data_IF_791034821725
#
_entry.id   IF_791034821725
#
_cell.length_a   1.000
_cell.length_b   1.000
_cell.length_c   1.000
_cell.angle_alpha   90.00
_cell.angle_beta   90.00
_cell.angle_gamma   90.00
#
_symmetry.space_group_name_H-M   'P 1'
#
loop_
_entity.id
_entity.type
_entity.pdbx_description
1 polymer ?
#
# COMPACT_ATOMS: atom_id res chain seq x y z
N UNK A 1 104.42 -24.78 -130.71
CA UNK A 1 103.13 -25.72 -130.45
C UNK A 1 102.52 -24.87 -129.17
N UNK A 2 101.51 -24.67 -128.96
CA UNK A 2 101.20 -23.94 -127.61
C UNK A 2 100.95 -22.47 -127.19
N UNK A 3 99.68 -21.52 -127.59
CA UNK A 3 99.13 -21.56 -127.18
C UNK A 3 98.54 -20.61 -125.60
N UNK A 4 98.24 -19.09 -126.28
CA UNK A 4 97.21 -18.41 -126.28
C UNK A 4 96.88 -18.52 -124.36
N UNK A 5 96.50 -17.65 -123.74
CA UNK A 5 96.18 -17.62 -122.24
C UNK A 5 96.26 -15.98 -121.74
N UNK A 6 96.05 -15.34 -122.94
CA UNK A 6 95.29 -13.88 -121.93
C UNK A 6 94.40 -14.04 -121.17
N UNK A 7 94.44 -13.62 -119.67
CA UNK A 7 93.63 -13.61 -118.87
C UNK A 7 92.77 -12.38 -119.41
N UNK A 8 91.72 -13.01 -119.80
CA UNK A 8 90.30 -11.66 -120.04
C UNK A 8 90.21 -10.94 -118.87
N UNK A 9 90.33 -9.58 -118.82
CA UNK A 9 89.75 -9.27 -117.84
C UNK A 9 88.42 -8.89 -118.20
N UNK A 10 87.61 -8.81 -117.61
CA UNK A 10 86.14 -9.15 -116.80
C UNK A 10 85.54 -7.68 -117.57
N UNK A 11 85.41 -7.14 -118.67
CA UNK A 11 85.11 -6.02 -119.20
C UNK A 11 84.06 -5.67 -118.16
N UNK A 12 84.00 -4.37 -117.28
CA UNK A 12 82.95 -4.09 -116.53
C UNK A 12 81.36 -4.13 -117.31
N UNK A 13 80.68 -4.57 -117.03
CA UNK A 13 79.10 -4.57 -117.65
C UNK A 13 78.78 -3.18 -117.79
N UNK A 14 78.72 -3.16 -119.70
CA UNK A 14 78.40 -1.93 -120.05
C UNK A 14 76.94 -1.75 -119.68
N UNK A 15 76.92 -0.47 -118.63
CA UNK A 15 75.50 -0.27 -118.17
C UNK A 15 75.44 0.99 -119.20
N UNK A 16 74.50 0.70 -120.10
CA UNK A 16 73.48 1.60 -121.35
C UNK A 16 73.20 2.81 -120.25
N UNK A 17 73.50 3.99 -121.23
CA UNK A 17 72.70 4.89 -120.69
C UNK A 17 71.28 5.27 -120.55
N UNK A 18 70.33 4.68 -121.27
CA UNK A 18 68.96 4.10 -120.90
C UNK A 18 68.63 3.46 -119.41
N UNK A 19 69.16 2.29 -118.86
CA UNK A 19 68.93 1.94 -117.90
C UNK A 19 69.49 3.10 -116.65
N UNK A 20 70.85 3.76 -116.71
CA UNK A 20 70.98 4.57 -116.26
C UNK A 20 69.28 5.99 -115.34
N UNK A 21 69.32 6.49 -116.72
CA UNK A 21 67.95 6.82 -116.74
C UNK A 21 66.87 6.48 -116.15
N UNK A 22 66.39 5.32 -116.66
CA UNK A 22 64.82 4.40 -116.07
C UNK A 22 65.40 4.22 -114.68
N UNK A 23 66.77 4.05 -113.94
CA UNK A 23 66.88 4.13 -112.89
C UNK A 23 67.10 5.56 -112.00
N UNK A 24 66.70 6.67 -112.55
CA UNK A 24 67.27 7.82 -111.79
C UNK A 24 65.81 8.59 -112.21
N UNK A 25 64.68 8.21 -113.26
CA UNK A 25 63.30 8.17 -113.10
C UNK A 25 62.55 7.60 -111.97
N UNK A 26 63.03 6.59 -111.75
CA UNK A 26 62.51 5.80 -110.41
C UNK A 26 62.79 6.29 -109.11
N UNK A 27 64.12 6.73 -108.45
CA UNK A 27 64.71 7.26 -107.49
C UNK A 27 63.49 8.68 -107.32
N UNK A 28 63.95 9.78 -108.36
CA UNK A 28 63.08 10.37 -108.32
C UNK A 28 61.22 10.35 -108.23
N UNK A 29 60.66 9.14 -108.95
CA UNK A 29 59.42 9.05 -108.00
C UNK A 29 59.26 8.12 -106.56
N UNK A 30 60.48 7.25 -106.22
CA UNK A 30 60.54 7.09 -105.22
C UNK A 30 60.43 8.44 -103.75
N UNK A 31 61.30 8.87 -104.22
CA UNK A 31 61.38 10.57 -103.20
C UNK A 31 60.05 11.23 -103.65
N UNK A 32 59.31 11.21 -104.45
CA UNK A 32 57.66 12.30 -104.30
C UNK A 32 56.66 11.21 -103.32
N UNK A 33 57.08 9.62 -103.77
CA UNK A 33 56.10 8.86 -102.99
C UNK A 33 56.55 9.08 -101.35
N UNK A 34 57.61 8.95 -101.15
CA UNK A 34 58.53 8.75 -99.53
C UNK A 34 58.05 10.70 -98.92
N UNK A 35 58.19 11.12 -99.77
CA UNK A 35 57.50 12.55 -99.46
C UNK A 35 55.68 12.55 -99.28
N UNK A 36 54.87 12.31 -100.12
CA UNK A 36 53.69 11.98 -99.63
C UNK A 36 53.28 10.66 -98.69
N UNK A 37 54.07 10.04 -98.30
CA UNK A 37 53.57 8.97 -97.08
C UNK A 37 54.34 9.85 -96.06
N UNK A 38 55.70 10.80 -95.99
CA UNK A 38 55.73 11.77 -94.88
C UNK A 38 54.65 12.08 -94.30
N UNK A 39 54.07 12.96 -95.58
CA UNK A 39 52.96 14.32 -95.28
C UNK A 39 51.62 12.82 -94.71
N UNK A 40 51.50 12.07 -95.24
CA UNK A 40 50.24 11.34 -94.65
C UNK A 40 50.85 10.66 -93.15
N UNK A 41 51.94 10.75 -92.74
CA UNK A 41 51.93 10.12 -91.28
C UNK A 41 52.04 11.07 -90.71
N UNK A 42 52.31 12.17 -91.07
CA UNK A 42 51.80 13.60 -89.87
C UNK A 42 50.44 13.81 -89.72
N UNK A 43 49.91 14.00 -90.72
CA UNK A 43 48.51 14.05 -90.57
C UNK A 43 47.64 12.94 -89.60
N UNK A 44 48.20 11.53 -89.59
CA UNK A 44 47.76 10.41 -89.19
C UNK A 44 48.04 10.66 -87.85
N UNK A 45 49.34 11.28 -86.93
CA UNK A 45 49.83 11.59 -86.06
C UNK A 45 48.85 12.38 -85.26
N UNK A 46 48.51 13.55 -85.85
CA UNK A 46 47.51 14.87 -85.51
C UNK A 46 46.19 14.16 -85.04
N UNK A 47 45.55 13.23 -86.24
CA UNK A 47 44.53 12.71 -86.06
C UNK A 47 44.36 11.77 -84.57
N UNK A 48 45.37 10.78 -84.55
CA UNK A 48 45.44 10.63 -83.40
C UNK A 48 45.82 10.71 -82.24
N UNK A 49 46.51 12.01 -81.94
CA UNK A 49 46.45 13.15 -80.94
C UNK A 49 45.17 13.70 -80.53
N UNK A 50 44.46 14.21 -82.01
CA UNK A 50 42.91 14.86 -81.42
C UNK A 50 41.93 13.43 -80.77
N UNK A 51 42.14 12.69 -81.27
CA UNK A 51 40.88 11.05 -80.67
C UNK A 51 41.66 10.52 -79.18
N UNK A 52 43.16 10.75 -79.05
CA UNK A 52 43.53 11.15 -77.41
C UNK A 52 42.95 11.99 -76.62
N UNK A 53 43.01 13.33 -76.63
CA UNK A 53 41.98 14.05 -76.53
C UNK A 53 40.92 14.20 -76.16
N UNK A 54 40.30 13.88 -77.39
CA UNK A 54 38.81 13.32 -77.33
C UNK A 54 38.42 12.16 -75.99
N UNK A 55 39.13 11.21 -76.20
CA UNK A 55 38.86 9.99 -75.18
C UNK A 55 39.14 10.76 -74.23
N UNK A 56 40.20 11.46 -73.64
CA UNK A 56 40.22 11.66 -72.49
C UNK A 56 38.94 12.42 -71.82
N UNK A 57 38.67 13.63 -72.69
CA UNK A 57 37.61 14.38 -72.39
C UNK A 57 36.27 13.37 -72.22
N UNK A 58 36.40 12.41 -72.66
CA UNK A 58 35.43 11.38 -72.78
C UNK A 58 34.87 10.64 -71.53
N UNK A 59 36.46 10.15 -70.90
CA UNK A 59 36.45 9.41 -69.51
C UNK A 59 36.44 10.68 -68.39
N UNK A 60 36.91 12.08 -68.32
CA UNK A 60 36.35 12.88 -67.25
C UNK A 60 34.63 12.87 -67.43
N UNK A 61 34.30 13.00 -68.46
CA UNK A 61 32.89 13.22 -68.16
C UNK A 61 31.95 11.81 -67.90
N UNK A 62 32.44 10.87 -68.13
CA UNK A 62 31.73 9.15 -67.80
C UNK A 62 32.29 9.78 -66.45
N UNK A 63 33.45 9.63 -65.28
CA UNK A 63 33.93 9.78 -64.41
C UNK A 63 32.92 10.95 -63.26
N UNK A 64 32.22 12.14 -64.29
CA UNK A 64 31.33 12.91 -63.49
C UNK A 64 29.74 12.49 -63.28
N UNK A 65 29.34 11.91 -64.75
CA UNK A 65 28.35 10.88 -64.48
C UNK A 65 28.12 10.25 -63.19
N UNK A 66 28.89 9.87 -63.66
CA UNK A 66 28.81 8.29 -62.14
C UNK A 66 29.06 8.77 -60.77
N UNK A 67 30.13 10.25 -60.74
CA UNK A 67 29.28 10.57 -59.55
C UNK A 67 28.16 11.24 -58.97
N UNK A 68 27.85 11.92 -60.00
CA UNK A 68 26.39 12.26 -59.87
C UNK A 68 25.49 11.23 -59.81
N UNK A 69 25.14 9.87 -61.00
CA UNK A 69 24.57 8.78 -60.37
C UNK A 69 24.63 8.59 -58.90
N UNK A 70 26.16 8.53 -58.28
CA UNK A 70 25.93 8.07 -56.90
C UNK A 70 25.43 8.75 -56.16
N UNK A 71 25.69 10.65 -56.28
CA UNK A 71 24.55 11.01 -55.29
C UNK A 71 23.45 11.40 -55.30
N UNK A 72 22.79 10.84 -56.64
CA UNK A 72 21.24 10.68 -56.51
C UNK A 72 20.79 9.44 -55.91
N UNK A 73 21.10 8.25 -56.12
CA UNK A 73 21.43 7.29 -55.40
C UNK A 73 20.98 7.48 -53.86
N UNK A 74 22.10 8.43 -53.51
CA UNK A 74 22.07 8.64 -51.56
C UNK A 74 21.02 9.04 -51.48
N UNK A 75 20.34 9.88 -52.84
CA UNK A 75 19.60 10.80 -52.52
C UNK A 75 17.95 10.15 -52.52
N UNK A 76 17.98 9.27 -53.33
CA UNK A 76 16.36 8.68 -53.43
C UNK A 76 16.50 7.92 -52.00
N UNK A 77 17.72 6.94 -51.43
CA UNK A 77 17.52 6.23 -50.29
C UNK A 77 17.19 7.07 -49.15
N UNK A 78 17.37 8.17 -49.15
CA UNK A 78 16.97 9.19 -48.26
C UNK A 78 15.49 9.71 -48.40
N UNK A 79 15.33 9.89 -49.31
CA UNK A 79 13.53 10.10 -49.48
C UNK A 79 12.67 9.47 -49.14
N UNK A 80 13.40 7.66 -49.15
CA UNK A 80 12.59 6.61 -48.80
C UNK A 80 12.58 6.51 -47.70
N UNK A 81 13.40 6.59 -46.90
CA UNK A 81 13.43 6.28 -45.23
C UNK A 81 13.28 7.77 -44.91
N UNK A 82 12.37 8.60 -45.22
CA UNK A 82 11.47 10.12 -44.92
C UNK A 82 10.36 9.85 -45.18
N UNK A 83 9.91 8.97 -46.35
CA UNK A 83 9.11 8.66 -46.49
C UNK A 83 8.48 7.37 -46.04
N UNK A 84 8.86 6.36 -45.34
CA UNK A 84 8.92 5.30 -44.37
C UNK A 84 8.67 5.84 -43.01
N UNK A 85 9.11 6.55 -42.66
CA UNK A 85 9.00 7.72 -40.96
C UNK A 85 7.76 8.69 -40.78
N UNK A 86 7.45 8.90 -42.26
CA UNK A 86 6.35 9.86 -41.95
C UNK A 86 5.24 8.96 -42.15
N UNK A 87 5.09 7.81 -43.40
CA UNK A 87 3.98 6.41 -43.49
C UNK A 87 3.77 6.39 -41.38
N UNK A 88 5.02 5.70 -40.96
CA UNK A 88 4.71 5.70 -39.34
C UNK A 88 3.98 6.44 -38.52
N UNK A 89 4.19 8.12 -38.67
CA UNK A 89 3.78 8.59 -37.69
C UNK A 89 2.36 9.16 -38.30
N UNK A 90 2.06 8.61 -39.69
CA UNK A 90 -0.08 8.80 -39.75
C UNK A 90 -0.61 7.94 -38.97
N UNK A 91 0.30 6.37 -39.14
CA UNK A 91 -0.42 5.55 -39.22
C UNK A 91 -0.53 5.29 -37.38
N UNK A 92 0.21 6.26 -36.55
CA UNK A 92 0.25 6.67 -35.29
C UNK A 92 -0.86 7.28 -35.16
N UNK A 93 -1.02 8.69 -35.76
CA UNK A 93 -2.54 9.30 -35.87
C UNK A 93 -3.26 8.62 -35.81
N UNK A 94 -3.75 8.10 -36.73
CA UNK A 94 -4.58 7.21 -37.05
C UNK A 94 -5.08 6.82 -35.92
N UNK A 95 -4.25 5.85 -35.74
CA UNK A 95 -4.69 5.14 -34.13
C UNK A 95 -4.82 6.14 -32.87
N UNK A 96 -4.44 7.18 -32.82
CA UNK A 96 -4.26 7.88 -31.29
C UNK A 96 -6.28 8.67 -31.81
N UNK A 97 -6.52 8.98 -32.87
CA UNK A 97 -7.87 9.54 -33.33
C UNK A 97 -8.65 8.33 -33.34
N UNK A 98 -8.45 6.83 -33.52
CA UNK A 98 -9.19 6.35 -33.34
C UNK A 98 -9.43 5.75 -31.83
N UNK A 99 -8.63 6.10 -30.82
CA UNK A 99 -8.34 5.64 -29.46
C UNK A 99 -9.45 7.00 -28.86
N UNK A 100 -9.12 8.47 -29.47
CA UNK A 100 -10.28 9.40 -29.16
C UNK A 100 -11.74 8.56 -28.41
N UNK A 101 -12.29 9.37 -27.67
CA UNK A 101 -13.46 9.05 -26.81
C UNK A 101 -14.55 9.73 -28.05
N UNK A 102 -15.68 9.03 -28.44
CA UNK A 102 -16.39 9.19 -29.06
C UNK A 102 -17.19 10.47 -28.47
N UNK A 103 -17.29 12.13 -28.96
CA UNK A 103 -18.16 12.99 -28.02
C UNK A 103 -19.45 13.03 -28.86
N UNK A 104 -20.34 12.98 -28.20
CA UNK A 104 -21.97 13.51 -28.98
C UNK A 104 -22.57 13.80 -27.70
N UNK A 105 -23.52 14.71 -28.59
CA UNK A 105 -24.95 15.90 -28.27
C UNK A 105 -25.86 14.54 -28.24
N UNK A 106 -26.79 13.77 -27.32
CA UNK A 106 -27.69 13.35 -27.51
C UNK A 106 -28.88 13.90 -26.54
N UNK A 107 -30.25 14.05 -27.08
CA UNK A 107 -31.34 14.16 -27.00
C UNK A 107 -31.27 15.86 -27.30
N UNK A 108 -32.99 16.70 -26.99
CA UNK A 108 -33.46 17.74 -27.16
C UNK A 108 -32.71 19.25 -26.47
N UNK A 109 -31.66 18.43 -25.44
CA UNK A 109 -31.30 19.43 -24.17
C UNK A 109 -30.34 19.89 -24.74
N UNK A 110 -29.87 21.28 -25.59
CA UNK A 110 -28.43 21.90 -26.15
C UNK A 110 -27.25 22.19 -25.35
N UNK A 111 -27.96 21.71 -23.73
CA UNK A 111 -26.83 21.85 -22.62
C UNK A 111 -25.88 20.75 -21.97
N UNK A 112 -25.33 20.84 -21.14
CA UNK A 112 -23.83 20.41 -20.53
C UNK A 112 -25.01 18.85 -20.33
N UNK A 113 -26.25 18.63 -20.34
CA UNK A 113 -26.75 17.48 -19.79
C UNK A 113 -27.05 16.43 -20.96
N UNK A 114 -26.79 16.90 -22.10
CA UNK A 114 -27.16 16.15 -23.60
C UNK A 114 -25.86 15.55 -23.80
N UNK A 115 -24.25 15.77 -22.59
CA UNK A 115 -23.27 14.83 -23.00
C UNK A 115 -22.77 13.44 -22.96
N UNK A 116 -22.30 13.06 -23.72
CA UNK A 116 -22.14 11.88 -23.76
C UNK A 116 -20.74 11.28 -24.46
N UNK A 117 -19.40 10.78 -23.77
CA UNK A 117 -18.26 10.49 -23.94
C UNK A 117 -18.18 8.87 -24.27
N UNK A 118 -17.63 8.45 -24.68
CA UNK A 118 -17.59 7.08 -25.11
C UNK A 118 -18.69 5.95 -24.67
N UNK A 119 -19.91 6.73 -25.35
CA UNK A 119 -21.59 6.05 -24.99
C UNK A 119 -21.74 6.20 -23.45
N UNK A 120 -21.13 7.05 -22.76
CA UNK A 120 -21.34 7.24 -21.23
C UNK A 120 -22.22 8.67 -21.12
N UNK A 121 -23.56 8.38 -20.03
CA UNK A 121 -24.03 9.70 -20.30
C UNK A 121 -23.26 10.74 -19.48
N UNK A 122 -22.55 10.99 -19.34
CA UNK A 122 -21.57 12.15 -18.43
C UNK A 122 -22.26 13.21 -17.82
N UNK A 123 -23.28 13.78 -18.65
CA UNK A 123 -23.93 14.99 -19.03
C UNK A 123 -25.00 14.78 -17.55
N UNK A 124 -25.84 13.51 -17.43
CA UNK A 124 -26.62 12.99 -16.97
C UNK A 124 -26.07 12.83 -15.29
N UNK A 125 -25.17 12.45 -15.58
CA UNK A 125 -24.27 12.02 -14.28
C UNK A 125 -24.32 12.99 -13.33
N UNK A 126 -23.50 14.25 -14.17
CA UNK A 126 -23.01 15.53 -13.61
C UNK A 126 -24.12 16.25 -13.08
N UNK A 127 -25.50 16.54 -13.83
CA UNK A 127 -26.34 17.22 -13.43
C UNK A 127 -27.09 16.37 -12.20
N UNK A 128 -26.90 14.87 -11.79
CA UNK A 128 -27.41 13.62 -10.71
C UNK A 128 -26.72 14.59 -9.44
N UNK A 129 -25.00 14.36 -9.78
CA UNK A 129 -24.02 14.70 -8.43
C UNK A 129 -24.38 15.96 -8.18
N UNK A 130 -24.56 16.91 -9.04
CA UNK A 130 -25.39 18.65 -8.66
C UNK A 130 -26.18 18.48 -7.83
N UNK A 131 -27.13 17.92 -8.11
CA UNK A 131 -28.40 17.72 -7.33
C UNK A 131 -28.63 17.12 -5.83
N UNK A 132 -27.79 16.14 -6.05
CA UNK A 132 -27.30 15.26 -4.64
C UNK A 132 -26.64 16.21 -3.37
N UNK A 133 -25.29 16.79 -4.67
CA UNK A 133 -24.70 17.89 -3.11
C UNK A 133 -25.96 19.10 -2.75
N UNK A 134 -26.34 19.62 -3.91
CA UNK A 134 -27.63 21.14 -3.29
C UNK A 134 -28.37 19.96 -2.69
N UNK A 135 -29.04 19.05 -3.03
CA UNK A 135 -29.91 18.13 -1.41
C UNK A 135 -29.27 18.33 -0.03
N UNK A 136 -27.70 17.98 -0.44
CA UNK A 136 -26.49 17.72 0.81
C UNK A 136 -26.50 18.90 1.46
N UNK A 137 -25.80 20.01 1.03
CA UNK A 137 -25.98 21.06 1.26
C UNK A 137 -26.98 21.41 2.26
N UNK A 138 -28.12 21.79 1.96
CA UNK A 138 -29.60 21.90 2.26
C UNK A 138 -29.57 21.06 3.76
N UNK A 139 -29.40 19.77 3.69
CA UNK A 139 -29.48 19.06 4.88
C UNK A 139 -28.66 19.53 5.88
N UNK A 140 -27.27 19.41 5.10
CA UNK A 140 -26.15 20.30 6.59
C UNK A 140 -26.45 21.27 7.12
N UNK A 141 -26.61 22.28 6.31
CA UNK A 141 -26.44 23.50 6.55
C UNK A 141 -28.10 24.58 6.55
N UNK A 142 -29.06 23.96 6.29
CA UNK A 142 -30.25 24.26 6.28
C UNK A 142 -30.51 25.32 4.94
N UNK A 143 -29.25 25.70 4.18
CA UNK A 143 -29.34 26.88 3.11
C UNK A 143 -29.14 26.32 1.81
N UNK A 144 -29.03 26.87 0.62
CA UNK A 144 -28.44 26.85 -0.73
C UNK A 144 -27.16 26.35 -0.57
N UNK A 145 -26.88 25.82 -1.80
CA UNK A 145 -25.22 25.75 -1.18
C UNK A 145 -24.51 27.22 -2.00
N UNK A 146 -25.25 28.00 -2.86
CA UNK A 146 -24.44 29.39 -2.95
C UNK A 146 -24.71 30.42 -1.76
N UNK A 147 -25.66 29.96 -0.90
CA UNK A 147 -25.48 31.02 0.09
C UNK A 147 -24.24 30.19 1.58
N UNK A 148 -23.51 29.47 1.29
CA UNK A 148 -23.06 28.81 2.39
C UNK A 148 -21.69 29.18 2.53
N UNK A 149 -21.04 29.22 3.39
CA UNK A 149 -19.89 29.90 3.49
C UNK A 149 -18.83 28.42 4.36
N UNK A 150 -18.50 27.65 3.77
CA UNK A 150 -18.08 26.42 3.56
C UNK A 150 -16.85 26.61 4.57
N UNK A 151 -16.19 27.80 4.78
CA UNK A 151 -14.84 28.11 5.82
C UNK A 151 -15.53 28.74 7.17
N UNK A 152 -16.62 29.53 7.19
CA UNK A 152 -16.98 29.52 8.52
C UNK A 152 -17.92 28.29 9.06
N UNK A 153 -18.32 27.70 8.30
CA UNK A 153 -18.77 26.74 9.15
C UNK A 153 -17.69 25.54 9.82
N UNK A 154 -16.44 25.22 8.87
CA UNK A 154 -15.44 24.76 9.09
C UNK A 154 -14.55 25.35 10.82
N UNK A 155 -14.37 26.83 10.39
CA UNK A 155 -14.01 27.43 11.62
C UNK A 155 -15.12 27.01 13.26
N UNK A 156 -16.23 27.31 13.04
CA UNK A 156 -17.20 26.27 14.04
C UNK A 156 -16.68 25.77 14.79
N UNK A 157 -15.80 24.64 13.91
CA UNK A 157 -16.23 23.61 14.47
C UNK A 157 -14.49 23.21 14.90
N UNK A 158 -13.61 23.60 14.51
CA UNK A 158 -12.03 24.20 15.39
C UNK A 158 -12.06 23.51 16.42
N UNK A 159 -12.62 24.48 17.22
CA UNK A 159 -12.80 24.21 19.00
C UNK A 159 -12.96 22.87 19.25
N UNK A 160 -13.83 22.24 18.45
CA UNK A 160 -14.47 20.76 18.62
C UNK A 160 -13.38 19.77 18.43
N UNK A 161 -13.07 20.20 17.21
CA UNK A 161 -11.70 18.99 16.94
C UNK A 161 -10.67 19.39 17.19
N UNK A 162 -10.23 20.35 18.20
CA UNK A 162 -8.95 20.41 19.01
C UNK A 162 -9.92 20.03 20.42
N UNK A 163 -10.79 19.90 20.80
CA UNK A 163 -10.93 19.47 21.98
C UNK A 163 -10.84 17.79 22.09
N UNK A 164 -11.69 17.02 20.48
CA UNK A 164 -11.11 15.85 20.35
C UNK A 164 -9.98 15.34 20.29
N UNK A 165 -8.94 16.56 20.01
CA UNK A 165 -7.45 15.75 20.24
C UNK A 165 -7.05 15.43 21.58
N UNK A 166 -7.65 16.93 21.80
CA UNK A 166 -6.78 16.52 23.56
C UNK A 166 -7.50 15.36 24.62
N UNK A 167 -8.63 15.27 24.10
CA UNK A 167 -9.48 13.89 24.80
C UNK A 167 -9.04 12.25 24.12
N UNK A 168 -8.42 12.71 22.72
CA UNK A 168 -7.56 11.27 22.84
C UNK A 168 -6.28 11.19 23.10
N UNK A 169 -6.04 12.20 23.43
CA UNK A 169 -4.17 12.70 24.09
C UNK A 169 -4.65 12.00 25.51
N UNK A 170 -5.49 12.33 26.05
CA UNK A 170 -5.78 11.98 27.81
C UNK A 170 -6.18 10.73 27.73
N UNK A 171 -6.51 10.01 26.89
CA UNK A 171 -6.34 8.57 26.94
C UNK A 171 -5.77 7.89 27.09
N UNK A 172 -4.98 8.27 25.86
CA UNK A 172 -3.41 7.44 25.39
C UNK A 172 -2.95 7.85 27.08
N UNK A 173 -2.42 8.63 27.75
CA UNK A 173 -1.88 9.49 28.67
C UNK A 173 -2.01 8.41 29.83
N UNK A 174 -3.66 8.18 30.00
CA UNK A 174 -4.52 7.50 31.08
C UNK A 174 -3.95 6.15 31.10
N UNK A 175 -3.87 5.19 29.49
CA UNK A 175 -3.65 3.79 29.26
C UNK A 175 -2.10 3.52 29.58
N UNK A 176 -1.16 4.55 29.34
CA UNK A 176 -0.08 4.34 29.64
C UNK A 176 0.21 4.44 31.13
N UNK A 177 -0.39 5.36 31.66
CA UNK A 177 -0.13 5.44 33.03
C UNK A 177 -0.92 4.44 33.96
N UNK A 178 -1.88 3.68 33.59
CA UNK A 178 -2.13 2.73 33.99
C UNK A 178 -1.27 1.47 33.81
N UNK A 179 -1.02 1.09 32.48
CA UNK A 179 -0.08 0.19 32.29
C UNK A 179 1.21 0.37 33.11
N UNK A 180 2.05 1.40 33.68
CA UNK A 180 3.21 1.82 34.09
C UNK A 180 2.72 1.06 35.82
N UNK A 181 1.25 1.38 36.38
CA UNK A 181 1.35 1.23 37.72
C UNK A 181 1.17 -0.16 37.96
N UNK A 182 0.22 -1.01 36.95
CA UNK A 182 -0.19 -2.50 36.64
C UNK A 182 1.57 -3.07 36.82
N UNK A 183 2.65 -2.77 35.98
CA UNK A 183 4.05 -2.96 36.06
C UNK A 183 4.43 -3.22 37.71
N UNK A 184 4.46 -1.56 38.15
CA UNK A 184 5.33 -1.36 39.57
C UNK A 184 4.23 -2.29 40.70
N UNK A 185 2.61 -2.47 40.03
CA UNK A 185 2.21 -3.23 41.64
C UNK A 185 2.31 -4.36 41.34
N UNK A 186 2.81 -4.82 40.32
CA UNK A 186 3.58 -6.59 39.91
C UNK A 186 4.56 -6.66 40.48
N UNK A 187 5.38 -6.18 40.44
CA UNK A 187 6.99 -5.42 41.10
C UNK A 187 6.87 -5.96 42.56
N UNK A 188 6.01 -5.05 42.66
CA UNK A 188 5.91 -4.52 44.96
C UNK A 188 5.52 -6.23 45.37
N UNK A 189 4.31 -6.62 44.61
CA UNK A 189 3.70 -8.16 45.24
C UNK A 189 5.03 -9.28 45.07
N UNK A 190 5.52 -9.31 44.08
CA UNK A 190 7.28 -9.76 43.92
C UNK A 190 8.05 -9.64 44.76
N UNK A 191 8.21 -8.35 45.58
CA UNK A 191 9.41 -8.55 46.54
C UNK A 191 8.27 -8.66 47.90
N UNK A 192 7.50 -8.27 47.78
CA UNK A 192 6.56 -8.50 49.17
C UNK A 192 6.16 -10.14 49.73
N UNK A 193 6.33 -11.24 48.13
CA UNK A 193 6.25 -12.72 48.35
C UNK A 193 7.48 -13.13 48.69
N UNK A 194 8.87 -12.33 48.34
CA UNK A 194 9.70 -12.65 48.50
C UNK A 194 10.43 -12.88 49.99
N UNK A 195 10.18 -12.03 50.46
CA UNK A 195 9.35 -11.24 52.07
C UNK A 195 8.83 -12.08 52.88
N UNK A 196 8.26 -11.94 52.27
CA UNK A 196 7.05 -12.90 52.84
C UNK A 196 7.61 -14.72 53.01
N UNK A 197 7.93 -15.59 52.42
CA UNK A 197 9.02 -16.77 51.97
C UNK A 197 9.68 -16.67 52.89
N UNK A 198 10.83 -15.38 53.51
CA UNK A 198 11.78 -15.33 54.55
C UNK A 198 11.02 -14.87 55.68
N UNK A 199 9.87 -14.35 55.86
CA UNK A 199 9.53 -14.33 57.13
C UNK A 199 8.83 -15.67 57.63
N UNK A 200 8.38 -16.50 57.27
CA UNK A 200 7.57 -17.59 57.16
C UNK A 200 6.40 -16.95 57.33
N UNK A 201 5.62 -15.72 56.60
CA UNK A 201 4.05 -15.04 56.96
C UNK A 201 3.14 -15.31 55.92
N UNK A 202 2.25 -16.14 56.08
CA UNK A 202 1.04 -16.27 55.06
C UNK A 202 0.85 -14.52 54.72
N UNK A 203 0.65 -14.22 53.64
CA UNK A 203 -0.03 -13.24 52.85
C UNK A 203 -1.29 -13.37 52.32
N UNK A 204 -2.17 -12.37 53.13
CA UNK A 204 -3.70 -12.74 52.90
C UNK A 204 -4.01 -12.02 52.08
N UNK A 205 -5.10 -12.20 50.83
CA UNK A 205 -5.29 -11.75 49.91
C UNK A 205 -6.68 -10.57 49.90
N UNK A 206 -6.72 -10.26 51.43
CA UNK A 206 -7.98 -9.32 51.73
C UNK A 206 -7.39 -8.87 53.32
N UNK A 207 -6.89 -7.51 53.42
CA UNK A 207 -7.12 -7.00 55.43
C UNK A 207 -8.11 -7.33 55.84
N UNK A 208 -8.16 -7.56 57.10
CA UNK A 208 -9.63 -7.56 57.96
C UNK A 208 -10.60 -6.22 57.57
N UNK A 209 -11.49 -6.43 57.46
CA UNK A 209 -12.55 -5.20 57.23
C UNK A 209 -12.48 -4.69 55.38
N UNK A 210 -11.70 -4.92 54.85
CA UNK A 210 -11.95 -4.68 53.31
C UNK A 210 -12.98 -5.96 52.38
N UNK A 211 -13.47 -6.99 53.19
CA UNK A 211 -13.77 -7.80 52.99
C UNK A 211 -15.55 -7.66 52.37
N UNK A 212 -16.57 -8.92 51.70
CA UNK A 212 -17.58 -8.28 51.37
C UNK A 212 -18.54 -8.42 52.50
N UNK A 213 -18.19 -9.14 53.51
CA UNK A 213 -19.07 -9.63 54.62
C UNK A 213 -18.98 -7.83 55.96
N UNK A 214 -17.99 -7.72 55.86
CA UNK A 214 -18.04 -6.21 56.51
C UNK A 214 -18.29 -5.02 55.00
N UNK A 215 -18.47 -4.73 53.83
CA UNK A 215 -18.91 -3.95 53.63
C UNK A 215 -20.69 -4.22 53.62
N UNK A 216 -21.17 -5.07 53.67
CA UNK A 216 -22.41 -5.41 53.63
C UNK A 216 -23.22 -4.86 55.31
N UNK A 217 -22.52 -5.25 56.02
CA UNK A 217 -22.59 -4.72 57.34
C UNK A 217 -22.30 -3.17 57.52
N UNK A 218 -21.41 -2.76 56.71
CA UNK A 218 -21.55 -1.24 56.81
C UNK A 218 -22.29 -0.33 56.32
N UNK A 219 -22.20 -0.78 55.32
CA UNK A 219 -22.81 0.07 53.43
C UNK A 219 -24.23 -0.69 53.06
N UNK A 220 -24.99 -1.70 53.91
CA UNK A 220 -25.73 -2.41 53.60
C UNK A 220 -25.25 -3.44 52.18
N UNK A 221 -26.25 -4.17 51.80
CA UNK A 221 -26.08 -5.31 50.86
C UNK A 221 -26.33 -4.41 49.13
N UNK A 222 -26.56 -3.08 48.90
CA UNK A 222 -26.75 -2.68 47.51
C UNK A 222 -24.94 -2.46 47.21
N UNK A 223 -24.02 -2.23 47.97
CA UNK A 223 -22.69 -2.27 48.47
C UNK A 223 -21.98 -3.06 47.58
N UNK A 224 -22.25 -4.35 47.48
CA UNK A 224 -21.29 -5.64 46.84
C UNK A 224 -21.96 -6.63 45.76
N UNK A 225 -23.57 -6.06 45.37
CA UNK A 225 -24.07 -6.21 44.33
C UNK A 225 -24.19 -5.75 43.55
N UNK A 226 -23.89 -6.04 42.28
CA UNK A 226 -23.63 -5.26 40.49
C UNK A 226 -25.14 -6.08 40.30
N UNK A 227 -26.75 -5.46 40.32
CA UNK A 227 -27.71 -5.94 40.46
C UNK A 227 -28.82 -6.23 41.06
N UNK A 228 -30.22 -6.12 40.91
CA UNK A 228 -30.96 -6.61 41.56
C UNK A 228 -30.71 -6.93 42.86
N UNK A 229 -31.20 -6.72 44.34
CA UNK A 229 -31.01 -6.86 45.23
C UNK A 229 -32.49 -8.13 45.52
N UNK A 230 -32.22 -9.27 46.10
CA UNK A 230 -33.19 -10.20 46.22
C UNK A 230 -33.41 -10.53 47.85
N UNK A 231 -34.93 -11.11 47.89
CA UNK A 231 -35.11 -11.40 49.35
C UNK A 231 -33.82 -12.28 49.76
N UNK A 232 -32.95 -13.08 49.37
CA UNK A 232 -32.03 -13.47 50.19
C UNK A 232 -30.95 -13.02 50.59
N UNK A 233 -30.88 -11.98 49.99
CA UNK A 233 -29.96 -10.74 50.32
C UNK A 233 -30.18 -10.14 50.75
N UNK A 234 -31.15 -9.86 51.39
CA UNK A 234 -32.26 -8.46 52.50
C UNK A 234 -31.89 -9.94 53.75
N UNK A 235 -32.41 -11.10 53.24
CA UNK A 235 -32.48 -11.96 54.97
C UNK A 235 -30.72 -11.98 55.29
N UNK A 236 -29.91 -12.33 54.38
CA UNK A 236 -28.54 -12.18 54.76
C UNK A 236 -28.02 -11.21 55.29
N UNK A 237 -28.45 -10.15 55.06
CA UNK A 237 -27.94 -8.70 55.84
C UNK A 237 -28.53 -8.77 56.65
N UNK A 238 -29.97 -8.94 57.25
CA UNK A 238 -30.09 -8.79 58.54
C UNK A 238 -29.83 -9.81 59.49
N UNK A 239 -29.38 -10.92 59.01
CA UNK A 239 -28.85 -12.43 59.96
C UNK A 239 -27.33 -11.57 60.27
N UNK A 240 -26.59 -10.85 59.43
CA UNK A 240 -25.07 -9.80 59.55
C UNK A 240 -25.31 -9.22 60.78
N UNK A 241 -26.28 -8.27 60.39
CA UNK A 241 -26.08 -6.89 61.19
C UNK A 241 -26.70 -7.64 62.87
N UNK A 242 -26.98 -8.81 63.20
CA UNK A 242 -27.82 -9.05 64.53
C UNK A 242 -27.23 -10.36 65.20
N UNK A 243 -25.62 -10.27 64.48
CA UNK A 243 -24.55 -11.74 64.77
C UNK A 243 -24.28 -11.58 66.52
N UNK A 244 -24.36 -10.40 66.71
CA UNK A 244 -24.51 -10.16 68.46
C UNK A 244 -25.75 -10.96 69.12
N UNK A 245 -26.68 -10.33 68.92
CA UNK A 245 -27.76 -10.45 69.60
C UNK A 245 -28.86 -11.85 69.27
N UNK A 246 -28.85 -12.17 68.05
CA UNK A 246 -29.35 -13.81 67.23
C UNK A 246 -28.97 -14.81 67.06
N UNK A 247 -26.85 -14.55 67.24
CA UNK A 247 -26.53 -15.56 66.83
C UNK A 247 -26.10 -16.13 68.35
N UNK A 248 -25.67 -17.45 68.46
CA UNK A 248 -25.35 -18.28 69.71
C UNK A 248 -23.77 -18.05 69.25
N UNK A 249 -23.02 -17.12 70.31
CA UNK A 249 -21.65 -16.61 70.09
C UNK A 249 -21.02 -17.90 70.85
N UNK A 250 -20.31 -19.07 69.94
CA UNK A 250 -19.32 -19.68 70.81
C UNK A 250 -17.73 -19.35 70.46
N UNK A 251 -16.77 -19.92 71.45
CA UNK A 251 -14.96 -19.61 71.65
C UNK A 251 -14.37 -21.45 71.93
N UNK A 252 -14.21 -21.77 70.49
CA UNK A 252 -12.55 -22.44 70.76
C UNK A 252 -12.05 -21.83 70.74
N UNK A 253 -10.55 -23.02 70.96
CA UNK A 253 -9.48 -22.34 71.59
C UNK A 253 -8.48 -21.75 70.70
N UNK A 254 -8.71 -21.24 68.88
CA UNK A 254 -8.60 -20.78 68.48
C UNK A 254 -9.28 -19.54 67.55
N UNK A 255 -10.60 -19.18 67.55
CA UNK A 255 -11.64 -19.02 66.78
C UNK A 255 -12.48 -18.37 68.02
N UNK A 256 -13.84 -17.47 67.85
CA UNK A 256 -14.51 -16.69 68.14
C UNK A 256 -15.44 -16.62 67.31
N UNK A 257 -16.80 -17.50 67.28
CA UNK A 257 -18.03 -17.47 65.72
C UNK A 257 -19.37 -17.49 66.44
N UNK A 258 -19.84 -16.56 65.61
CA UNK A 258 -21.29 -16.62 65.29
C UNK A 258 -21.93 -17.80 65.15
N UNK A 259 -23.03 -18.86 65.69
CA UNK A 259 -23.77 -19.70 64.91
C UNK A 259 -25.02 -19.46 65.12
N UNK A 260 -25.42 -19.49 63.59
CA UNK A 260 -27.20 -19.43 63.52
C UNK A 260 -27.37 -21.14 63.05
N UNK A 261 -28.47 -21.79 64.00
CA UNK A 261 -29.12 -23.43 63.00
C UNK A 261 -30.18 -22.43 62.34
N UNK A 262 -30.96 -23.57 61.37
CA UNK A 262 -31.85 -23.56 60.66
C UNK A 262 -33.47 -22.66 61.33
N UNK A 263 -33.33 -23.19 62.75
CA UNK A 263 -34.54 -23.26 63.61
C UNK A 263 -34.52 -21.82 64.14
N UNK A 264 -32.96 -21.45 64.33
CA UNK A 264 -33.02 -20.11 65.14
C UNK A 264 -33.11 -18.90 64.09
N UNK A 265 -32.56 -19.15 62.92
CA UNK A 265 -32.60 -18.45 61.68
C UNK A 265 -33.78 -17.77 61.12
N UNK A 266 -34.43 -18.97 61.02
CA UNK A 266 -36.27 -19.11 60.62
C UNK A 266 -36.95 -18.32 61.34
N UNK A 267 -36.98 -19.16 62.54
CA UNK A 267 -37.60 -17.98 63.79
C UNK A 267 -37.30 -16.10 64.05
N UNK A 268 -36.00 -15.86 64.16
CA UNK A 268 -35.96 -14.40 64.06
C UNK A 268 -36.23 -13.91 62.98
N UNK A 269 -35.85 -14.40 61.54
CA UNK A 269 -36.58 -14.11 60.19
C UNK A 269 -37.81 -13.95 59.87
N UNK A 270 -38.56 -14.81 60.68
CA UNK A 270 -39.91 -14.75 60.58
C UNK A 270 -40.61 -14.04 61.35
N UNK A 271 -40.03 -13.43 62.15
CA UNK A 271 -40.51 -12.17 62.95
C UNK A 271 -40.26 -10.80 62.88
N UNK A 272 -38.77 -10.56 62.23
CA UNK A 272 -38.64 -9.00 61.51
C UNK A 272 -38.71 -9.05 60.50
N UNK A 273 -39.35 -10.18 59.43
CA UNK A 273 -39.53 -9.77 58.17
C UNK A 273 -41.39 -9.93 57.79
N UNK A 274 -41.82 -10.17 58.99
CA UNK A 274 -43.46 -10.84 58.81
C UNK A 274 -43.60 -11.85 58.06
N UNK A 275 -43.10 -12.40 57.78
CA UNK A 275 -42.57 -13.73 56.88
C UNK A 275 -42.87 -14.93 57.05
N UNK A 276 -43.60 -16.07 56.15
CA UNK A 276 -42.81 -17.72 56.38
C UNK A 276 -42.25 -17.90 55.48
N UNK A 277 -40.95 -18.96 56.00
CA UNK A 277 -39.91 -19.47 55.99
C UNK A 277 -39.93 -21.11 55.68
N UNK A 278 -39.60 -21.18 54.53
CA UNK A 278 -39.12 -22.68 54.36
C UNK A 278 -37.61 -23.22 54.54
N UNK A 279 -36.87 -24.16 55.22
CA UNK A 279 -36.00 -24.65 55.61
C UNK A 279 -34.95 -24.44 54.47
N UNK A 280 -35.33 -24.98 53.52
CA UNK A 280 -34.26 -24.29 51.83
C UNK A 280 -34.51 -23.13 51.84
N UNK A 281 -35.35 -22.12 52.18
CA UNK A 281 -35.33 -20.54 51.65
C UNK A 281 -33.96 -20.45 52.73
N UNK A 282 -33.91 -20.64 54.02
CA UNK A 282 -33.00 -20.44 55.42
C UNK A 282 -31.59 -20.80 54.73
N UNK A 283 -31.36 -21.95 54.31
CA UNK A 283 -30.37 -23.02 53.94
C UNK A 283 -29.70 -21.55 52.63
N UNK A 284 -30.26 -20.88 51.79
CA UNK A 284 -30.29 -20.54 50.49
C UNK A 284 -29.56 -18.88 51.24
N UNK A 285 -30.09 -18.46 51.93
CA UNK A 285 -29.53 -17.38 52.87
C UNK A 285 -28.13 -17.93 53.55
N UNK A 286 -28.19 -18.87 54.25
CA UNK A 286 -26.63 -19.54 55.08
C UNK A 286 -25.80 -19.24 53.42
N UNK A 287 -25.99 -20.06 52.58
CA UNK A 287 -24.90 -20.05 51.50
C UNK A 287 -24.45 -18.82 50.93
N UNK A 288 -26.05 -17.54 50.60
CA UNK A 288 -25.42 -16.41 50.18
C UNK A 288 -24.64 -15.34 51.38
N UNK A 289 -24.06 -16.15 52.49
CA UNK A 289 -23.26 -15.50 53.25
C UNK A 289 -22.18 -15.92 53.24
N UNK A 290 -22.24 -17.06 52.73
CA UNK A 290 -21.14 -18.15 52.39
C UNK A 290 -20.31 -17.75 50.96
N UNK A 291 -20.76 -17.62 50.31
CA UNK A 291 -20.11 -16.89 48.86
C UNK A 291 -19.88 -15.20 49.32
N UNK A 292 -20.28 -14.56 50.25
CA UNK A 292 -19.60 -13.02 50.74
C UNK A 292 -18.17 -13.43 51.39
N UNK A 293 -18.27 -14.59 52.01
CA UNK A 293 -17.27 -14.67 52.85
C UNK A 293 -16.00 -15.72 52.10
N UNK A 294 -16.21 -15.67 50.72
CA UNK A 294 -14.76 -16.53 49.81
C UNK A 294 -13.97 -15.43 50.13
N UNK A 295 -14.36 -14.20 49.50
CA UNK A 295 -13.57 -12.93 49.53
C UNK A 295 -13.29 -12.26 51.06
N UNK A 296 -13.11 -13.18 51.96
CA UNK A 296 -13.78 -12.75 53.84
C UNK A 296 -12.16 -13.54 54.44
N UNK A 297 -11.25 -12.87 55.18
CA UNK A 297 -10.38 -13.46 55.51
C UNK A 297 -11.07 -14.47 57.00
N UNK A 298 -12.15 -13.77 57.42
CA UNK A 298 -13.25 -14.32 58.69
C UNK A 298 -13.75 -15.55 58.26
N UNK A 299 -13.51 -17.08 59.22
CA UNK A 299 -14.09 -18.10 59.05
C UNK A 299 -15.62 -18.23 58.42
N UNK A 300 -15.92 -18.57 57.31
CA UNK A 300 -17.37 -19.18 57.48
C UNK A 300 -17.92 -20.46 56.90
N UNK A 301 -18.42 -20.97 57.30
CA UNK A 301 -18.85 -22.34 57.03
C UNK A 301 -20.28 -23.03 57.50
N UNK A 302 -20.96 -23.19 56.44
CA UNK A 302 -22.34 -23.97 56.21
C UNK A 302 -22.36 -25.60 56.45
N UNK A 303 -22.70 -26.07 57.65
CA UNK A 303 -23.17 -27.33 57.50
C UNK A 303 -24.22 -27.90 58.04
N UNK A 304 -24.43 -29.29 58.17
CA UNK A 304 -25.77 -29.89 59.37
C UNK A 304 -24.90 -30.23 60.40
N UNK A 305 -25.78 -29.89 61.64
CA UNK A 305 -25.77 -30.51 62.78
C UNK A 305 -25.98 -31.89 63.04
N UNK A 306 -25.45 -32.11 64.70
CA UNK A 306 -25.63 -33.48 64.93
C UNK A 306 -27.15 -33.94 64.93
N UNK A 307 -28.33 -33.33 64.89
CA UNK A 307 -29.56 -32.81 64.66
C UNK A 307 -29.94 -32.93 63.12
N UNK A 308 -29.18 -32.88 62.40
CA UNK A 308 -29.80 -32.86 61.20
C UNK A 308 -30.07 -31.53 60.35
N UNK A 309 -29.96 -30.67 61.26
CA UNK A 309 -30.24 -29.10 61.13
C UNK A 309 -29.22 -28.37 60.06
N UNK A 310 -29.53 -27.69 58.98
CA UNK A 310 -28.41 -26.39 58.35
C UNK A 310 -28.15 -25.29 59.84
N UNK A 311 -27.03 -25.27 59.53
CA UNK A 311 -26.28 -24.31 60.70
C UNK A 311 -25.16 -23.88 59.46
N UNK A 312 -24.71 -22.28 60.09
CA UNK A 312 -23.97 -21.21 59.48
C UNK A 312 -22.87 -21.18 60.68
N UNK A 313 -21.81 -21.11 60.55
CA UNK A 313 -20.64 -20.57 61.74
C UNK A 313 -20.02 -19.34 60.88
N UNK A 314 -19.91 -18.15 61.56
CA UNK A 314 -19.71 -16.86 61.23
C UNK A 314 -18.20 -15.90 62.11
N UNK A 315 -17.44 -16.52 62.00
CA UNK A 315 -16.08 -15.90 62.50
C UNK A 315 -16.46 -14.21 62.69
N UNK A 316 -16.47 -13.89 64.05
CA UNK A 316 -16.72 -12.58 64.48
C UNK A 316 -15.02 -12.44 65.21
N UNK A 317 -14.46 -10.83 64.74
CA UNK A 317 -13.54 -10.61 65.48
C UNK A 317 -14.14 -10.08 67.01
N UNK A 318 -13.47 -11.14 68.45
CA UNK A 318 -13.98 -10.49 69.73
C UNK A 318 -14.03 -8.78 69.20
N UNK A 319 -14.84 -8.43 69.24
CA UNK A 319 -14.98 -6.95 69.43
C UNK A 319 -14.43 -6.20 70.60
N UNK A 320 -13.64 -5.32 70.77
CA UNK A 320 -13.49 -4.14 71.85
C UNK A 320 -15.03 -3.93 72.12
N UNK A 321 -15.00 -4.82 73.45
CA UNK A 321 -16.31 -4.38 74.08
C UNK A 321 -16.18 -2.86 74.56
N UNK A 322 -17.51 -1.75 74.26
CA UNK A 322 -17.96 -1.20 75.01
C UNK A 322 -16.52 0.07 75.18
#
# INVERSE_FOLDING_TARGET
MSGAGASSIEQPADVDAATVQQLVERVEQLEQDRDSLKETVEEQQSRIDDLEAERDGLQQRVSQLEAERDGLQQRVSQLEAERDGLQQRVSQLETELDEQPEIELRGNSGGIEALWIAGMPLGKTVENVDRRQKKLTKVITGTSRSAVDFNEITSQYDALVEGLGEARAMREKYLTDKQEFKSEFANLRRQLRHVSEETDVELLNAIPGDDKVAKVVKDGVASVIDGRVNASHERAEKLLHNLDEWATVRRDDQRTYATYTSATAKDKLETARSESLQTTQVKRTFEKIASWAESSPRFCRVDKNKQGRWRIRIGVSVGEGR
#
